data_IF_656667077407
#
_entry.id   IF_656667077407
#
_cell.length_a   1.000
_cell.length_b   1.000
_cell.length_c   1.000
_cell.angle_alpha   90.00
_cell.angle_beta   90.00
_cell.angle_gamma   90.00
#
_symmetry.space_group_name_H-M   'P 1'
#
loop_
_entity.id
_entity.type
_entity.pdbx_description
1 polymer ?
#
# COMPACT_ATOMS: atom_id res chain seq x y z
N UNK A 1 1.04 -3.50 -11.79
CA UNK A 1 -0.26 -4.29 -10.92
C UNK A 1 -0.89 -3.37 -10.83
N UNK A 2 -2.20 -3.33 -10.30
CA UNK A 2 -3.12 -2.45 -10.13
C UNK A 2 -3.43 -2.87 -8.50
N UNK A 3 -4.02 -2.43 -7.99
CA UNK A 3 -4.97 -2.38 -6.46
C UNK A 3 -4.95 -3.59 -5.95
N UNK A 4 -5.50 -3.90 -6.62
CA UNK A 4 -6.69 -5.72 -6.10
C UNK A 4 -5.24 -6.58 -6.66
N UNK A 5 -4.06 -6.76 -7.30
CA UNK A 5 -3.35 -7.49 -8.09
C UNK A 5 -2.39 -7.32 -6.35
N UNK A 6 -1.91 -5.71 -6.16
CA UNK A 6 -1.10 -5.92 -4.81
C UNK A 6 -1.49 -6.09 -3.50
N UNK A 7 -3.09 -5.72 -3.43
CA UNK A 7 -3.47 -6.27 -2.09
C UNK A 7 -3.75 -7.50 -2.03
N UNK A 8 -4.20 -8.37 -3.04
CA UNK A 8 -3.70 -9.72 -2.95
C UNK A 8 -2.17 -10.15 -2.91
N UNK A 9 -1.46 -9.88 -3.58
CA UNK A 9 -0.03 -10.32 -3.68
C UNK A 9 0.57 -10.23 -1.98
N UNK A 10 0.07 -8.86 -0.85
CA UNK A 10 0.38 -8.74 -0.06
C UNK A 10 0.06 -9.38 0.94
N UNK A 11 -1.15 -10.21 0.76
CA UNK A 11 -2.28 -10.97 1.81
C UNK A 11 -1.75 -12.29 1.82
N UNK A 12 -1.10 -12.50 0.42
CA UNK A 12 -0.31 -13.82 0.45
C UNK A 12 1.14 -13.82 1.51
N UNK A 13 1.29 -12.44 1.74
CA UNK A 13 2.56 -13.11 2.64
C UNK A 13 1.99 -12.17 4.13
N UNK A 14 0.76 -12.43 4.27
CA UNK A 14 0.68 -12.16 5.61
C UNK A 14 0.59 -10.85 6.09
N UNK A 15 0.78 -9.95 5.01
CA UNK A 15 -0.13 -8.31 5.47
C UNK A 15 -0.96 -8.17 5.53
N UNK A 16 -1.90 -7.45 6.54
CA UNK A 16 -2.93 -6.37 6.40
C UNK A 16 -2.91 -5.08 5.49
N UNK A 17 -3.55 -5.55 5.17
CA UNK A 17 -3.58 -4.25 3.60
C UNK A 17 -5.49 -3.21 3.97
N UNK A 18 -5.35 -1.76 3.50
CA UNK A 18 -6.32 -0.90 3.78
C UNK A 18 -6.08 -0.40 2.59
N UNK A 19 -7.23 -0.53 1.52
CA UNK A 19 -6.97 0.94 0.32
C UNK A 19 -8.33 1.69 0.31
N UNK A 20 -8.46 2.96 0.72
CA UNK A 20 -9.44 3.82 0.66
C UNK A 20 -9.64 5.28 0.25
N UNK A 21 -11.01 5.76 -0.30
CA UNK A 21 -11.27 6.64 -1.05
C UNK A 21 -12.14 7.85 0.13
N UNK A 22 -11.79 8.90 0.21
CA UNK A 22 -12.22 9.61 1.62
C UNK A 22 -13.24 10.91 0.66
N UNK A 23 -14.30 10.80 0.87
CA UNK A 23 -14.78 11.92 -0.15
C UNK A 23 -14.15 13.30 0.52
N UNK A 24 -14.62 13.44 2.34
CA UNK A 24 -14.75 14.37 2.97
C UNK A 24 -13.58 15.28 3.02
N UNK A 25 -11.92 14.10 2.99
CA UNK A 25 -11.03 14.79 2.69
C UNK A 25 -10.29 15.89 2.35
N UNK A 26 -9.66 16.97 2.39
CA UNK A 26 -8.91 17.86 1.23
C UNK A 26 -8.82 17.50 0.04
N UNK A 27 -8.89 18.18 -0.82
CA UNK A 27 -8.61 18.27 -2.14
C UNK A 27 -6.56 17.59 -2.55
N UNK A 28 -7.09 16.77 -3.16
CA UNK A 28 -5.50 15.95 -3.63
C UNK A 28 -5.08 14.95 -2.12
N UNK A 29 -5.76 14.56 -1.26
CA UNK A 29 -5.40 13.76 -0.29
C UNK A 29 -6.59 12.82 -0.20
N UNK A 30 -7.23 12.62 -1.03
CA UNK A 30 -8.26 11.73 -0.79
C UNK A 30 -8.36 10.08 -0.88
N UNK A 31 -6.85 9.46 -1.21
CA UNK A 31 -6.84 8.11 -1.65
C UNK A 31 -5.65 7.47 -0.07
N UNK A 32 -5.92 6.69 0.54
CA UNK A 32 -4.85 6.09 1.52
C UNK A 32 -4.75 4.50 1.44
N UNK A 33 -3.30 4.50 1.22
CA UNK A 33 -3.44 3.15 1.48
C UNK A 33 -2.37 3.18 3.04
N UNK A 34 -2.62 1.83 3.91
CA UNK A 34 -2.15 1.08 4.23
C UNK A 34 -1.65 0.03 4.46
N UNK A 35 -0.46 -0.42 5.08
CA UNK A 35 -0.16 -1.94 5.30
C UNK A 35 0.67 -2.03 6.17
N UNK A 36 0.76 -3.58 6.95
CA UNK A 36 0.89 -3.83 8.14
C UNK A 36 1.40 -5.32 8.16
N UNK A 37 2.08 -5.46 9.05
CA UNK A 37 2.36 -6.88 9.51
C UNK A 37 3.21 -7.89 7.91
N UNK A 38 3.50 -8.98 8.17
CA UNK A 38 3.40 -10.03 7.24
C UNK A 38 5.19 -9.56 6.42
N UNK A 39 4.78 -9.60 5.57
CA UNK A 39 6.67 -8.84 5.02
C UNK A 39 7.09 -8.15 5.05
N UNK A 40 6.73 -7.13 6.37
CA UNK A 40 7.09 -5.51 6.80
C UNK A 40 7.64 -5.70 7.78
N UNK A 41 7.50 -7.54 8.50
CA UNK A 41 7.93 -7.62 9.57
C UNK A 41 6.65 -7.52 10.64
N UNK A 42 6.51 -7.81 12.27
CA UNK A 42 5.52 -7.81 13.34
C UNK A 42 5.40 -6.61 13.45
N UNK A 43 6.11 -5.91 13.38
CA UNK A 43 5.81 -3.75 13.78
C UNK A 43 6.12 -3.15 12.65
N UNK A 44 5.65 -3.73 11.47
CA UNK A 44 5.98 -3.31 10.22
C UNK A 44 4.81 -2.54 9.58
N UNK A 45 5.07 -1.16 10.09
CA UNK A 45 3.58 -0.31 8.99
C UNK A 45 4.09 0.24 7.88
N UNK A 46 3.17 0.83 7.16
CA UNK A 46 3.60 1.55 5.94
C UNK A 46 2.41 2.21 5.48
N UNK A 47 2.20 3.77 5.72
CA UNK A 47 0.97 4.40 5.19
C UNK A 47 1.50 5.86 4.29
N UNK A 48 0.20 5.90 3.28
CA UNK A 48 0.75 7.21 2.56
C UNK A 48 -1.07 7.54 1.93
N UNK A 49 -0.82 8.75 2.32
CA UNK A 49 -2.14 9.54 1.96
C UNK A 49 -2.09 10.41 0.59
N UNK A 50 -2.15 10.60 -0.07
CA UNK A 50 -2.17 10.49 -1.79
C UNK A 50 -3.60 11.12 -2.79
N UNK A 51 -3.21 11.78 -3.66
CA UNK A 51 -4.08 12.36 -4.93
C UNK A 51 -5.32 11.38 -5.88
N UNK A 52 -4.21 10.29 -5.56
CA UNK A 52 -5.09 9.01 -6.79
C UNK A 52 -4.82 7.55 -6.29
N UNK A 53 -5.71 6.37 -6.70
CA UNK A 53 -4.99 5.23 -6.30
C UNK A 53 -3.67 5.02 -6.95
N UNK A 54 -3.60 4.46 -8.04
CA UNK A 54 -2.34 4.67 -8.68
C UNK A 54 -1.16 5.43 -8.14
N UNK A 55 -1.18 6.73 -7.64
CA UNK A 55 -0.23 7.30 -6.74
C UNK A 55 -0.09 6.48 -5.25
N UNK A 56 -0.90 5.92 -4.53
CA UNK A 56 -1.02 5.12 -3.51
C UNK A 56 -0.45 3.44 -3.73
N UNK A 57 -0.54 2.73 -4.78
CA UNK A 57 0.36 1.58 -5.07
C UNK A 57 1.46 1.93 -5.58
N UNK A 58 1.99 2.71 -6.13
CA UNK A 58 3.50 3.15 -6.53
C UNK A 58 3.85 3.72 -5.48
N UNK A 59 3.64 4.29 -4.41
CA UNK A 59 3.96 4.82 -2.88
C UNK A 59 4.43 3.77 -1.88
N UNK A 60 3.50 2.77 -2.09
CA UNK A 60 3.81 1.14 -1.72
C UNK A 60 5.03 0.12 -2.04
N UNK A 61 4.79 0.13 -3.61
CA UNK A 61 5.79 -0.50 -3.96
C UNK A 61 6.95 0.21 -4.05
N UNK A 62 7.02 1.09 -4.23
CA UNK A 62 8.58 2.16 -3.48
C UNK A 62 9.12 1.56 -2.43
N UNK A 63 7.93 1.35 -1.02
CA UNK A 63 8.29 1.22 0.10
C UNK A 63 8.94 0.02 0.17
N UNK A 64 7.85 -0.79 -0.43
CA UNK A 64 8.86 -2.49 -0.90
C UNK A 64 9.85 -2.88 -1.18
N UNK A 65 10.05 -1.51 -2.29
CA UNK A 65 11.18 -1.99 -3.39
C UNK A 65 12.41 -1.37 -1.75
N UNK A 66 12.52 -0.84 -1.67
CA UNK A 66 13.42 0.10 0.19
C UNK A 66 13.78 -1.19 0.63
N UNK A 67 12.90 -2.22 0.83
CA UNK A 67 13.29 -3.45 1.56
C UNK A 67 13.13 -4.63 1.43
N UNK A 68 13.41 -4.18 0.18
CA UNK A 68 14.26 -5.46 -1.07
C UNK A 68 12.91 -6.53 -1.23
N UNK A 69 11.90 -6.25 -1.36
CA UNK A 69 10.71 -7.06 -0.91
C UNK A 69 9.75 -6.51 -2.81
N UNK A 70 10.09 -7.53 -3.39
CA UNK A 70 9.34 -6.70 -4.33
C UNK A 70 8.21 -7.96 -5.22
N UNK A 71 6.92 -7.78 -6.03
CA UNK A 71 5.74 -8.49 -6.29
C UNK A 71 6.85 -8.97 -7.95
N UNK A 72 7.99 -8.30 -8.61
CA UNK A 72 8.19 -8.48 -9.86
C UNK A 72 9.32 -9.50 -9.91
N UNK A 73 9.67 -10.44 -8.83
CA UNK A 73 10.82 -10.77 -8.65
C UNK A 73 10.56 -12.95 -9.31
#
# INVERSE_FOLDING_TARGET
MDVVELMEWLAERGCSVVFKADGERAQGRRWMVIVTGGALGAEGFFRADLSSAEACVEAALEHLAKQQISPFT
#
